data_IF_863163662542
#
_entry.id   IF_863163662542
#
_cell.length_a   1.000
_cell.length_b   1.000
_cell.length_c   1.000
_cell.angle_alpha   90.00
_cell.angle_beta   90.00
_cell.angle_gamma   90.00
#
_symmetry.space_group_name_H-M   'P 1'
#
loop_
_entity.id
_entity.type
_entity.pdbx_description
1 polymer ?
#
# COMPACT_ATOMS: atom_id res chain seq x y z
N UNK A 1 -39.82 -13.19 -23.62
CA UNK A 1 -38.27 -13.19 -23.91
C UNK A 1 -37.48 -12.16 -23.11
N UNK A 2 -36.82 -12.69 -22.09
CA UNK A 2 -36.05 -12.71 -20.60
C UNK A 2 -34.62 -11.96 -21.68
N UNK A 3 -34.48 -10.42 -21.73
CA UNK A 3 -33.62 -10.06 -22.17
C UNK A 3 -32.22 -10.25 -21.04
N UNK A 4 -31.33 -10.90 -21.10
CA UNK A 4 -30.35 -11.11 -20.46
C UNK A 4 -29.10 -10.19 -20.63
N UNK A 5 -29.51 -8.73 -19.89
CA UNK A 5 -28.30 -8.51 -20.54
C UNK A 5 -26.74 -8.81 -19.57
N UNK A 6 -26.41 -9.18 -20.55
CA UNK A 6 -24.73 -9.29 -20.04
C UNK A 6 -24.29 -8.23 -19.84
N UNK A 7 -23.98 -8.04 -18.20
CA UNK A 7 -23.41 -7.32 -17.57
C UNK A 7 -22.00 -7.56 -17.86
N UNK A 8 -21.20 -7.21 -18.52
CA UNK A 8 -19.76 -7.04 -17.98
C UNK A 8 -19.15 -6.05 -16.74
N UNK A 9 -18.50 -6.87 -15.93
CA UNK A 9 -17.75 -5.96 -15.06
C UNK A 9 -17.82 -4.73 -15.57
N UNK A 10 -17.99 -3.23 -14.15
CA UNK A 10 -17.78 -2.09 -14.60
C UNK A 10 -16.35 -1.86 -14.88
N UNK A 11 -15.73 -2.11 -14.01
CA UNK A 11 -14.12 -2.48 -13.74
C UNK A 11 -13.10 -3.56 -14.37
N UNK A 12 -12.56 -3.46 -13.93
CA UNK A 12 -11.02 -4.56 -14.58
C UNK A 12 -10.38 -4.59 -13.06
N UNK A 13 -10.43 -4.55 -12.11
CA UNK A 13 -9.63 -4.74 -11.26
C UNK A 13 -9.51 -6.29 -10.05
N UNK A 14 -8.13 -6.63 -10.52
CA UNK A 14 -8.60 -8.19 -9.71
C UNK A 14 -8.51 -7.36 -8.28
N UNK A 15 -8.58 -8.23 -7.24
CA UNK A 15 -9.09 -8.32 -5.89
C UNK A 15 -7.72 -9.02 -5.27
N UNK A 16 -6.85 -8.29 -4.59
CA UNK A 16 -5.48 -8.42 -3.58
C UNK A 16 -6.07 -8.25 -1.94
N UNK A 17 -4.91 -8.93 -1.70
CA UNK A 17 -5.38 -9.07 -0.02
C UNK A 17 -3.85 -9.00 0.86
N UNK A 18 -3.71 -8.13 1.63
CA UNK A 18 -2.26 -8.30 2.79
C UNK A 18 -3.01 -9.49 3.94
N UNK A 19 -1.79 -10.52 3.43
CA UNK A 19 -1.93 -11.93 4.31
C UNK A 19 -2.18 -11.75 5.77
N UNK A 20 -1.22 -10.82 6.32
CA UNK A 20 -0.92 -10.35 7.67
C UNK A 20 -2.53 -10.25 7.83
N UNK A 21 -3.00 -9.29 7.16
CA UNK A 21 -4.36 -8.93 7.74
C UNK A 21 -5.26 -10.03 8.34
N UNK A 22 -5.21 -11.41 7.84
CA UNK A 22 -5.43 -12.46 8.51
C UNK A 22 -5.63 -12.94 9.94
N UNK A 23 -4.63 -12.44 10.37
CA UNK A 23 -4.33 -12.93 11.20
C UNK A 23 -3.56 -14.47 11.84
N UNK A 24 -3.51 -15.09 10.78
CA UNK A 24 -3.48 -16.80 10.78
C UNK A 24 -2.25 -17.13 10.08
N UNK A 25 -1.62 -18.27 10.45
CA UNK A 25 -0.16 -18.79 10.12
C UNK A 25 -0.19 -18.68 8.24
N UNK A 26 0.80 -18.95 7.61
CA UNK A 26 0.95 -18.75 5.87
C UNK A 26 -0.19 -19.86 5.45
N UNK A 27 0.04 -21.16 5.66
CA UNK A 27 -0.74 -22.30 5.33
C UNK A 27 -2.33 -22.13 6.12
N UNK A 28 -2.81 -21.58 6.44
CA UNK A 28 -4.50 -21.12 6.67
C UNK A 28 -4.41 -20.05 5.80
N UNK A 29 -4.06 -18.74 6.07
CA UNK A 29 -4.63 -17.73 5.24
C UNK A 29 -4.03 -17.65 3.67
N UNK A 30 -3.21 -18.10 3.14
CA UNK A 30 -3.14 -18.16 1.67
C UNK A 30 -4.59 -18.91 1.27
N UNK A 31 -4.85 -20.75 1.54
CA UNK A 31 -5.88 -20.96 1.44
C UNK A 31 -7.62 -20.32 1.74
N UNK A 32 -7.46 -19.73 2.60
CA UNK A 32 -8.41 -18.61 3.06
C UNK A 32 -8.55 -17.60 2.05
N UNK A 33 -7.68 -16.96 1.95
CA UNK A 33 -7.66 -15.91 0.41
C UNK A 33 -8.65 -16.39 -0.50
N UNK A 34 -8.00 -17.37 -0.90
CA UNK A 34 -7.95 -18.09 -2.26
C UNK A 34 -9.71 -18.27 -2.36
N UNK A 35 -10.21 -18.91 -1.33
CA UNK A 35 -11.49 -19.24 -0.88
C UNK A 35 -12.32 -18.31 -1.02
N UNK A 36 -12.04 -16.59 -0.59
CA UNK A 36 -12.54 -15.35 -0.56
C UNK A 36 -12.82 -15.57 -1.75
N UNK A 37 -11.76 -15.63 -3.01
CA UNK A 37 -11.80 -15.25 -4.45
C UNK A 37 -10.83 -13.73 -4.61
N UNK A 38 -9.86 -13.90 -3.59
CA UNK A 38 -8.45 -13.17 -4.25
C UNK A 38 -7.59 -13.64 -4.92
N UNK A 39 -7.45 -13.07 -5.75
CA UNK A 39 -6.08 -13.18 -7.29
C UNK A 39 -4.45 -13.19 -6.46
N UNK A 40 -4.86 -12.07 -5.70
CA UNK A 40 -3.04 -11.18 -5.14
C UNK A 40 -2.67 -11.45 -3.81
N UNK A 41 -1.63 -11.55 -3.34
CA UNK A 41 -1.48 -11.09 -2.03
C UNK A 41 0.10 -10.21 -2.19
N UNK A 42 -0.55 -8.95 -1.15
CA UNK A 42 0.90 -8.43 -0.56
C UNK A 42 1.44 -8.94 0.84
N UNK A 43 2.01 -9.06 1.02
CA UNK A 43 3.07 -9.38 2.32
C UNK A 43 4.37 -8.94 2.49
N UNK A 44 4.14 -8.98 4.50
CA UNK A 44 5.19 -8.29 4.63
C UNK A 44 6.58 -8.79 4.38
N UNK A 45 7.34 -8.23 4.02
CA UNK A 45 8.79 -8.83 3.74
C UNK A 45 9.93 -8.51 5.24
N UNK A 46 9.90 -7.69 6.01
CA UNK A 46 10.26 -7.68 7.08
C UNK A 46 9.47 -8.38 8.43
N UNK A 47 8.83 -7.91 8.40
CA UNK A 47 7.69 -8.38 9.94
C UNK A 47 6.83 -9.08 9.23
N UNK A 48 6.77 -10.33 10.34
CA UNK A 48 6.18 -11.71 10.12
C UNK A 48 6.83 -12.61 9.52
N UNK A 49 6.51 -13.81 8.75
CA UNK A 49 7.29 -14.65 8.50
C UNK A 49 8.16 -14.98 7.14
N UNK A 50 7.43 -13.54 6.25
CA UNK A 50 8.96 -13.40 5.15
C UNK A 50 9.86 -12.65 5.41
N UNK A 51 10.05 -12.16 6.84
CA UNK A 51 11.81 -11.85 7.50
C UNK A 51 12.47 -12.51 6.86
N UNK A 52 13.42 -11.92 6.00
CA UNK A 52 14.80 -12.50 5.97
C UNK A 52 15.32 -13.46 6.51
N UNK A 53 15.65 -12.82 7.65
CA UNK A 53 15.62 -13.59 8.74
C UNK A 53 14.89 -14.92 9.52
N UNK A 54 14.22 -14.92 8.75
CA UNK A 54 12.58 -16.40 9.17
C UNK A 54 12.74 -17.14 8.00
N UNK A 55 12.84 -16.98 6.00
CA UNK A 55 12.38 -17.59 5.65
C UNK A 55 14.47 -17.80 4.77
N UNK A 56 14.65 -18.35 4.15
CA UNK A 56 15.61 -18.95 3.74
C UNK A 56 15.11 -18.77 2.38
N UNK A 57 15.58 -19.33 1.08
CA UNK A 57 15.47 -19.05 -0.42
C UNK A 57 14.39 -20.42 -0.92
N UNK A 58 14.96 -21.54 -0.11
CA UNK A 58 14.01 -22.73 -0.05
C UNK A 58 12.71 -22.41 0.35
N UNK A 59 12.48 -22.18 1.31
CA UNK A 59 10.78 -21.63 1.89
C UNK A 59 10.35 -20.50 1.21
N UNK A 60 11.51 -19.49 0.45
CA UNK A 60 10.01 -18.76 -0.10
C UNK A 60 9.84 -19.08 -1.17
N UNK A 61 10.42 -19.97 -2.02
CA UNK A 61 10.07 -20.85 -3.17
C UNK A 61 8.87 -21.71 -2.45
N UNK A 62 8.76 -22.33 -1.75
CA UNK A 62 7.62 -23.58 -1.11
C UNK A 62 6.46 -22.50 -0.68
N UNK A 63 7.00 -21.08 -0.43
CA UNK A 63 5.44 -20.18 -0.24
C UNK A 63 5.17 -19.40 -1.56
N UNK A 64 5.98 -19.60 -2.54
CA UNK A 64 5.10 -18.88 -4.27
C UNK A 64 4.85 -19.89 -4.07
N UNK A 65 5.49 -21.38 -4.64
CA UNK A 65 4.40 -22.65 -4.57
C UNK A 65 2.76 -22.37 -4.25
N UNK A 66 3.15 -22.48 -3.16
CA UNK A 66 1.51 -22.43 -2.36
C UNK A 66 0.64 -21.45 -2.41
N UNK A 67 1.19 -19.90 -3.03
CA UNK A 67 0.11 -19.21 -3.59
C UNK A 67 0.07 -19.43 -4.81
N UNK A 68 0.30 -20.02 -5.71
CA UNK A 68 0.38 -20.25 -7.37
C UNK A 68 -0.38 -21.21 -7.03
N UNK A 69 -0.61 -22.36 -6.48
CA UNK A 69 -1.19 -23.82 -6.68
C UNK A 69 -2.55 -23.18 -6.20
N UNK A 70 -2.53 -22.18 -4.82
CA UNK A 70 -3.72 -21.73 -4.91
C UNK A 70 -4.70 -20.62 -5.84
N UNK A 71 -4.03 -20.64 -7.22
CA UNK A 71 -4.36 -19.87 -8.05
C UNK A 71 -4.37 -18.48 -8.23
N UNK A 72 -3.48 -17.90 -7.15
CA UNK A 72 -3.05 -16.67 -6.43
C UNK A 72 -1.58 -16.38 -7.41
N UNK A 73 -1.19 -14.70 -7.19
CA UNK A 73 0.40 -14.30 -7.60
C UNK A 73 0.43 -13.63 -6.36
N UNK A 74 1.56 -13.09 -5.66
CA UNK A 74 2.03 -11.71 -5.34
C UNK A 74 1.81 -10.60 -6.22
N UNK A 75 0.74 -10.08 -5.47
CA UNK A 75 0.73 -8.32 -5.84
C UNK A 75 1.59 -7.77 -5.81
N UNK A 76 2.32 -7.17 -4.16
CA UNK A 76 3.37 -6.64 -3.78
C UNK A 76 3.93 -7.08 -3.09
N UNK A 77 5.12 -6.77 -2.27
CA UNK A 77 5.70 -7.02 -1.04
C UNK A 77 5.89 -5.35 -0.34
N UNK A 78 5.17 -5.50 0.70
CA UNK A 78 5.42 -4.52 1.73
C UNK A 78 6.86 -4.68 2.58
N UNK A 79 7.92 -3.37 1.89
CA UNK A 79 8.76 -2.95 2.90
C UNK A 79 9.47 -2.26 3.63
N UNK A 80 8.06 -2.03 3.99
CA UNK A 80 8.11 -1.10 4.77
C UNK A 80 9.25 -0.84 6.64
N UNK A 81 9.75 -0.14 6.52
CA UNK A 81 11.32 -0.41 7.58
C UNK A 81 11.00 0.19 9.02
N UNK A 82 9.65 0.90 9.09
CA UNK A 82 9.36 1.58 10.04
C UNK A 82 9.64 2.70 10.74
N UNK A 83 10.67 3.14 10.23
CA UNK A 83 11.68 4.58 10.08
C UNK A 83 11.63 5.76 9.04
N UNK A 84 11.25 5.28 8.16
CA UNK A 84 10.93 6.21 7.09
C UNK A 84 12.55 6.80 6.67
N UNK A 85 12.88 7.72 5.70
CA UNK A 85 14.41 8.42 5.33
C UNK A 85 14.33 9.79 5.18
N UNK A 86 13.91 9.70 6.61
CA UNK A 86 14.07 11.42 7.00
C UNK A 86 15.86 11.53 7.51
N UNK A 87 16.08 10.64 8.34
CA UNK A 87 17.52 10.59 8.65
C UNK A 87 18.61 10.28 8.27
N UNK A 88 19.47 10.67 7.76
CA UNK A 88 20.69 10.84 7.15
C UNK A 88 21.32 9.43 7.92
N UNK A 89 21.68 9.24 9.16
CA UNK A 89 22.62 8.34 9.73
C UNK A 89 21.75 7.13 9.63
N UNK A 90 20.60 6.95 9.70
CA UNK A 90 19.77 5.64 9.26
C UNK A 90 19.97 5.07 7.52
N UNK A 91 20.01 6.12 6.53
CA UNK A 91 20.03 5.83 5.52
C UNK A 91 20.34 4.90 4.57
N UNK A 92 21.68 4.21 5.13
CA UNK A 92 22.78 3.70 4.47
C UNK A 92 22.24 2.12 4.83
N UNK A 93 22.10 1.98 6.13
CA UNK A 93 21.01 0.25 6.23
C UNK A 93 19.87 0.43 5.93
N UNK A 94 19.05 1.83 5.81
CA UNK A 94 18.02 1.38 5.63
C UNK A 94 17.52 1.31 3.73
N UNK A 95 18.92 2.08 3.25
CA UNK A 95 18.69 1.81 1.63
C UNK A 95 19.17 0.30 1.21
N UNK A 96 20.30 -0.05 2.11
CA UNK A 96 20.57 -1.61 2.02
C UNK A 96 19.45 -2.86 1.81
N UNK A 97 18.69 -2.78 3.02
CA UNK A 97 17.79 -3.50 3.77
C UNK A 97 16.50 -3.20 2.47
N UNK A 98 16.03 -1.91 1.98
CA UNK A 98 15.20 -1.75 0.97
C UNK A 98 15.25 -2.76 -0.60
N UNK A 99 16.82 -2.17 -1.16
CA UNK A 99 17.46 -2.82 -2.31
C UNK A 99 17.47 -4.76 -1.87
N UNK A 100 17.64 -4.88 -0.97
CA UNK A 100 17.13 -6.56 -0.55
C UNK A 100 15.96 -7.10 -0.92
N UNK A 101 15.05 -6.23 -0.36
CA UNK A 101 13.51 -6.60 -0.27
C UNK A 101 13.24 -6.63 -1.41
N UNK A 102 13.41 -5.51 -2.82
CA UNK A 102 13.55 -5.38 -3.79
C UNK A 102 13.67 -6.59 -4.57
N UNK A 103 15.32 -7.29 -4.54
CA UNK A 103 15.35 -8.48 -4.90
C UNK A 103 14.68 -9.78 -4.72
N UNK A 104 14.15 -9.94 -3.30
CA UNK A 104 13.74 -10.95 -2.62
C UNK A 104 12.08 -10.70 -3.69
N UNK A 105 11.67 -9.75 -4.00
CA UNK A 105 9.97 -9.28 -4.43
C UNK A 105 10.15 -10.25 -5.75
N UNK A 106 11.50 -9.85 -6.91
CA UNK A 106 11.63 -10.51 -8.09
C UNK A 106 11.70 -11.97 -7.92
N UNK A 107 12.27 -12.78 -6.84
CA UNK A 107 12.43 -13.96 -6.60
C UNK A 107 11.40 -14.35 -6.33
N UNK A 108 10.15 -13.46 -5.22
CA UNK A 108 8.51 -13.98 -5.25
C UNK A 108 7.78 -13.49 -7.09
N UNK A 109 7.91 -13.23 -7.87
CA UNK A 109 7.25 -13.08 -9.19
C UNK A 109 6.78 -11.67 -9.20
N UNK A 110 6.82 -11.20 -8.41
CA UNK A 110 6.48 -9.42 -8.60
C UNK A 110 8.12 -8.35 -8.56
N UNK A 111 7.23 -7.51 -9.11
CA UNK A 111 8.15 -6.25 -8.89
C UNK A 111 7.67 -4.87 -8.27
N UNK A 112 6.82 -5.27 -7.49
CA UNK A 112 6.35 -4.00 -6.47
C UNK A 112 6.69 -4.14 -5.51
N UNK A 113 7.59 -3.36 -4.32
CA UNK A 113 7.66 -3.20 -3.09
C UNK A 113 7.14 -1.40 -2.77
N UNK A 114 5.69 -1.76 -1.99
CA UNK A 114 4.99 -0.58 -0.99
C UNK A 114 6.49 -0.34 -0.04
N UNK A 115 6.16 0.78 0.02
CA UNK A 115 6.62 1.47 1.79
C UNK A 115 6.15 2.53 2.22
N UNK A 116 6.13 3.19 3.40
CA UNK A 116 6.52 4.65 4.32
C UNK A 116 8.00 5.17 3.73
N UNK A 117 8.03 6.34 3.20
CA UNK A 117 9.21 6.94 3.49
C UNK A 117 9.24 7.75 4.38
N UNK A 118 7.79 8.27 5.37
CA UNK A 118 8.16 9.34 6.54
C UNK A 118 7.37 10.23 5.71
N UNK A 119 6.82 11.55 6.05
CA UNK A 119 6.60 12.70 5.93
C UNK A 119 6.97 13.43 5.28
N UNK A 120 6.82 13.44 4.22
CA UNK A 120 7.58 14.59 2.90
C UNK A 120 7.26 16.16 3.56
N UNK A 121 8.41 17.26 3.74
CA UNK A 121 8.00 18.33 4.64
C UNK A 121 7.53 19.22 3.13
N UNK A 122 6.55 19.62 3.35
CA UNK A 122 6.14 20.41 2.18
C UNK A 122 6.59 21.95 1.24
N UNK A 123 7.80 22.24 2.53
CA UNK A 123 8.89 22.87 1.61
C UNK A 123 10.20 22.20 1.50
N UNK A 124 10.27 22.76 0.20
CA UNK A 124 11.72 21.70 -0.79
C UNK A 124 12.92 22.31 0.04
N UNK A 125 13.05 23.43 0.68
CA UNK A 125 14.24 24.11 1.19
C UNK A 125 14.45 23.25 2.32
N UNK A 126 13.69 22.61 3.23
CA UNK A 126 14.03 21.76 4.74
C UNK A 126 14.47 20.84 4.79
N UNK A 127 15.78 20.93 5.35
CA UNK A 127 17.07 19.94 5.08
C UNK A 127 16.47 18.24 5.31
N UNK A 128 14.85 17.86 5.66
CA UNK A 128 14.76 16.89 5.76
C UNK A 128 14.38 16.30 4.27
N UNK A 129 13.71 17.03 3.30
CA UNK A 129 13.53 16.94 2.02
C UNK A 129 14.32 16.42 1.44
N UNK A 130 15.66 17.10 1.23
CA UNK A 130 16.45 16.88 0.38
C UNK A 130 17.36 15.45 0.85
N UNK A 131 17.13 14.93 2.17
CA UNK A 131 17.51 13.98 2.68
C UNK A 131 17.13 12.36 2.27
N UNK A 132 15.61 13.09 2.49
CA UNK A 132 14.62 11.88 1.79
C UNK A 132 14.72 11.55 -0.03
N UNK A 133 14.41 13.07 -0.26
CA UNK A 133 14.96 12.70 -2.12
C UNK A 133 16.51 12.11 -1.94
N UNK A 134 17.33 12.15 -1.22
CA UNK A 134 18.51 11.54 -1.66
C UNK A 134 18.59 10.03 -1.33
N UNK A 135 17.95 9.54 -0.69
CA UNK A 135 17.95 8.55 -0.43
C UNK A 135 17.01 7.70 -1.02
N UNK A 136 15.89 8.13 -1.36
CA UNK A 136 14.55 7.79 -2.46
C UNK A 136 15.11 7.67 -3.68
N UNK A 137 15.70 8.62 -4.16
CA UNK A 137 16.57 8.90 -5.72
C UNK A 137 17.38 7.26 -5.64
N UNK A 138 18.13 6.61 -4.89
CA UNK A 138 19.34 5.90 -4.51
C UNK A 138 17.97 4.75 -5.04
N UNK A 139 17.16 4.49 -4.62
CA UNK A 139 16.01 3.36 -4.54
C UNK A 139 15.24 3.25 -5.91
N UNK A 140 14.97 4.75 -6.35
CA UNK A 140 14.31 4.23 -7.50
C UNK A 140 15.22 4.12 -8.61
N UNK A 141 16.21 4.95 -8.52
CA UNK A 141 17.63 3.94 -9.55
C UNK A 141 17.64 2.87 -9.56
N UNK A 142 17.73 1.89 -8.35
CA UNK A 142 18.14 0.55 -8.10
C UNK A 142 16.60 -0.57 -8.96
N UNK A 143 15.26 0.55 -8.02
CA UNK A 143 14.36 0.14 -8.76
C UNK A 143 14.47 -0.04 -10.32
N UNK A 144 14.84 1.06 -10.95
CA UNK A 144 14.29 1.38 -12.00
C UNK A 144 15.74 0.31 -13.02
N UNK A 145 16.79 0.06 -12.58
CA UNK A 145 17.78 -1.07 -12.99
C UNK A 145 17.57 -2.16 -12.73
N UNK A 146 16.21 -2.63 -12.14
CA UNK A 146 15.73 -4.07 -11.63
C UNK A 146 14.30 -4.65 -12.59
N UNK A 147 14.26 -3.20 -13.44
CA UNK A 147 12.59 -3.62 -13.84
C UNK A 147 11.39 -3.46 -12.77
N UNK A 148 11.93 -3.17 -11.67
CA UNK A 148 10.72 -2.78 -10.00
C UNK A 148 10.60 -1.51 -10.15
N UNK A 149 9.50 -1.62 -8.86
CA UNK A 149 9.15 -0.22 -8.40
C UNK A 149 9.41 -0.11 -6.94
N UNK A 150 10.09 0.75 -6.67
CA UNK A 150 9.94 1.55 -5.52
C UNK A 150 8.65 2.30 -4.62
N UNK A 151 7.44 1.67 -4.26
CA UNK A 151 6.64 2.11 -4.52
C UNK A 151 6.11 2.82 -3.17
N UNK A 152 5.65 4.28 -3.34
CA UNK A 152 5.79 4.74 -2.39
C UNK A 152 4.22 4.99 -1.96
N UNK A 153 3.70 4.90 -0.37
CA UNK A 153 2.41 4.77 0.09
C UNK A 153 1.78 6.33 0.86
N UNK A 154 0.72 6.79 0.04
CA UNK A 154 -0.09 8.05 0.58
C UNK A 154 -0.33 8.09 1.80
N UNK A 155 -0.48 8.85 1.99
CA UNK A 155 -1.14 9.28 3.38
C UNK A 155 -0.87 10.47 3.96
N UNK A 156 0.73 10.40 4.55
CA UNK A 156 0.96 11.70 5.74
C UNK A 156 0.76 13.02 4.82
N UNK A 157 1.27 12.70 3.87
CA UNK A 157 1.02 14.47 2.94
C UNK A 157 0.03 14.41 2.06
N UNK A 158 -0.44 15.75 1.58
CA UNK A 158 -1.25 15.88 0.17
C UNK A 158 -0.71 15.07 -0.83
N UNK A 159 -1.37 14.52 -1.95
CA UNK A 159 -0.95 13.99 -3.05
C UNK A 159 -0.03 15.22 -3.99
N UNK A 160 -0.16 16.01 -4.36
CA UNK A 160 0.20 17.02 -4.85
C UNK A 160 1.74 17.29 -4.40
N UNK A 161 1.81 17.02 -2.92
CA UNK A 161 3.28 17.58 -2.21
C UNK A 161 4.01 16.12 -2.89
N UNK A 162 3.39 15.23 -2.54
CA UNK A 162 4.07 13.46 -2.56
C UNK A 162 4.66 13.78 -4.28
N UNK A 163 3.78 14.36 -5.47
CA UNK A 163 3.59 14.39 -6.67
C UNK A 163 4.97 15.42 -6.99
N UNK A 164 5.04 16.47 -6.42
CA UNK A 164 6.37 17.53 -6.43
C UNK A 164 8.05 16.56 -5.69
N UNK A 165 7.80 16.09 -4.67
CA UNK A 165 8.80 15.56 -4.39
C UNK A 165 9.35 13.97 -5.39
N UNK A 166 8.20 13.53 -5.86
CA UNK A 166 8.17 12.11 -7.09
C UNK A 166 8.95 13.14 -8.41
N UNK A 167 8.46 13.62 -8.71
CA UNK A 167 8.74 14.76 -10.03
C UNK A 167 10.36 14.94 -9.76
N UNK A 168 10.78 15.30 -8.96
CA UNK A 168 12.39 15.76 -8.87
C UNK A 168 13.08 14.48 -8.74
N UNK A 169 13.02 12.68 -8.32
CA UNK A 169 13.48 11.74 -8.57
C UNK A 169 13.92 11.52 -9.88
N UNK A 170 12.91 11.82 -10.62
CA UNK A 170 13.74 11.84 -12.25
C UNK A 170 13.93 10.41 -12.29
N UNK A 171 13.47 8.95 -12.10
CA UNK A 171 13.21 7.97 -12.30
C UNK A 171 12.04 7.43 -12.19
N UNK A 172 11.89 6.18 -13.27
CA UNK A 172 11.09 5.07 -13.49
C UNK A 172 10.78 3.77 -12.30
N UNK A 173 11.53 3.75 -11.55
CA UNK A 173 12.11 2.99 -10.92
C UNK A 173 11.02 3.54 -9.25
N UNK A 174 10.66 4.94 -9.64
CA UNK A 174 9.62 5.37 -8.34
C UNK A 174 7.96 5.08 -9.09
N UNK A 175 7.44 4.64 -8.13
CA UNK A 175 6.08 4.49 -8.31
C UNK A 175 5.44 5.31 -7.00
N UNK A 176 3.91 4.93 -7.07
CA UNK A 176 3.22 4.76 -5.80
C UNK A 176 2.04 3.64 -5.12
N UNK A 177 2.09 3.41 -4.35
CA UNK A 177 1.07 2.42 -3.76
C UNK A 177 -0.19 3.80 -3.12
N UNK A 178 -1.28 3.95 -3.68
CA UNK A 178 -2.23 4.45 -3.14
C UNK A 178 -3.18 4.13 -2.21
N UNK A 179 -2.96 4.45 -1.60
CA UNK A 179 -4.20 4.36 -0.14
C UNK A 179 -4.96 5.58 0.66
N UNK A 180 -6.17 5.00 -0.56
CA UNK A 180 -7.27 6.42 0.01
C UNK A 180 -7.43 6.41 0.48
N UNK A 181 -8.06 5.40 1.90
CA UNK A 181 -8.16 5.81 3.07
C UNK A 181 -6.94 6.92 4.13
N UNK A 182 -6.02 6.67 4.00
CA UNK A 182 -4.53 7.26 4.68
C UNK A 182 -5.19 8.64 4.44
N UNK A 183 -5.14 8.91 3.12
CA UNK A 183 -4.99 10.23 2.60
C UNK A 183 -6.55 11.20 3.40
N UNK A 184 -7.83 10.13 3.06
CA UNK A 184 -9.09 10.48 4.52
C UNK A 184 -8.97 10.80 5.67
N UNK A 185 -7.66 9.41 6.14
CA UNK A 185 -7.84 9.75 8.01
C UNK A 185 -6.77 10.61 8.13
N UNK A 186 -5.60 11.12 7.47
CA UNK A 186 -4.35 11.68 8.51
C UNK A 186 -4.19 13.12 7.47
N UNK A 187 -4.29 12.93 5.93
CA UNK A 187 -4.03 14.25 5.73
C UNK A 187 -5.24 15.79 5.30
N UNK A 188 -6.14 14.65 5.22
CA UNK A 188 -7.57 14.81 4.85
C UNK A 188 -7.75 15.51 3.28
N UNK A 189 -7.14 14.77 2.37
CA UNK A 189 -7.35 15.24 0.51
C UNK A 189 -7.78 14.24 0.30
N UNK A 190 -8.37 14.63 -0.77
CA UNK A 190 -9.61 13.68 -1.84
C UNK A 190 -9.10 12.72 -2.46
N UNK A 191 -9.30 11.45 -2.34
CA UNK A 191 -8.53 10.45 -2.63
C UNK A 191 -8.95 10.55 -4.44
N UNK A 192 -10.00 11.15 -5.01
CA UNK A 192 -10.52 10.65 -6.20
C UNK A 192 -9.32 12.04 -7.08
N UNK A 193 -9.28 13.39 -6.43
CA UNK A 193 -8.50 13.85 -7.07
C UNK A 193 -7.32 13.49 -6.56
N UNK A 194 -6.38 12.87 -5.97
CA UNK A 194 -5.38 12.21 -5.67
C UNK A 194 -4.76 11.07 -6.69
N UNK A 195 -6.11 10.55 -6.90
CA UNK A 195 -5.69 9.22 -8.13
C UNK A 195 -5.41 10.30 -9.46
N UNK A 196 -6.14 11.27 -10.03
CA UNK A 196 -5.70 11.89 -11.17
C UNK A 196 -4.52 12.75 -10.86
N UNK A 197 -4.34 13.26 -9.93
CA UNK A 197 -3.25 13.98 -9.59
C UNK A 197 -1.90 12.97 -9.47
N UNK A 198 -1.89 11.90 -9.05
CA UNK A 198 -0.67 10.99 -8.77
C UNK A 198 -0.74 9.68 -9.97
N UNK A 199 -1.39 9.55 -11.12
CA UNK A 199 -1.91 8.86 -12.23
C UNK A 199 -0.77 8.58 -12.86
N UNK A 200 0.24 8.75 -12.90
CA UNK A 200 1.50 8.56 -13.50
C UNK A 200 2.91 7.38 -12.93
N UNK A 201 2.33 7.39 -11.70
CA UNK A 201 2.94 7.15 -10.39
C UNK A 201 2.35 5.84 -9.88
N UNK A 202 0.68 5.85 -9.97
CA UNK A 202 0.42 4.47 -9.19
C UNK A 202 0.95 3.23 -10.33
N UNK A 203 0.77 2.03 -9.02
CA UNK A 203 1.07 1.01 -10.00
C UNK A 203 0.66 0.04 -8.95
N UNK A 204 0.24 0.29 -8.28
CA UNK A 204 -0.26 -0.38 -6.81
C UNK A 204 -1.30 0.48 -5.64
N UNK A 205 -2.24 -0.13 -5.51
CA UNK A 205 -3.14 0.54 -4.12
C UNK A 205 -3.98 -0.06 -3.47
N UNK A 206 -4.28 0.20 -1.86
CA UNK A 206 -4.92 -0.37 -0.99
C UNK A 206 -6.00 -0.05 -1.38
N UNK A 207 -7.37 -1.18 -0.58
CA UNK A 207 -8.72 -0.94 -0.58
C UNK A 207 -8.42 -0.81 0.97
N UNK A 208 -8.97 0.41 1.82
CA UNK A 208 -8.97 0.42 3.38
C UNK A 208 -9.64 1.69 3.23
N UNK A 209 -10.64 1.63 4.10
CA UNK A 209 -11.60 2.88 4.64
C UNK A 209 -11.16 3.06 5.88
N UNK A 210 -12.05 4.10 6.22
CA UNK A 210 -11.54 4.92 7.32
C UNK A 210 -11.99 6.10 7.70
N UNK A 211 -12.43 7.08 9.02
CA UNK A 211 -12.92 8.75 8.78
C UNK A 211 -11.62 9.16 9.84
N UNK A 212 -11.61 10.36 9.53
CA UNK A 212 -10.96 11.40 10.28
C UNK A 212 -12.19 11.56 11.94
N UNK A 213 -11.18 11.96 12.96
CA UNK A 213 -12.29 12.29 13.62
C UNK A 213 -11.84 13.61 14.26
N UNK A 214 -10.65 13.88 14.16
CA UNK A 214 -9.63 15.49 14.28
C UNK A 214 -8.67 15.39 12.88
N UNK A 215 -8.22 16.89 12.64
CA UNK A 215 -7.01 17.29 12.27
C UNK A 215 -6.04 16.65 13.31
N UNK A 216 -5.09 16.25 13.09
CA UNK A 216 -3.54 16.33 13.81
C UNK A 216 -2.39 16.41 12.73
N UNK A 217 -1.23 16.93 13.25
CA UNK A 217 -0.18 17.09 12.20
C UNK A 217 -0.02 15.57 12.06
N UNK A 218 0.53 15.56 10.31
CA UNK A 218 0.90 13.76 10.20
C UNK A 218 2.17 13.42 10.94
N UNK A 219 3.03 14.53 11.03
CA UNK A 219 4.68 14.13 11.93
C UNK A 219 4.26 13.90 13.40
N UNK A 220 3.50 14.19 13.91
CA UNK A 220 2.50 13.50 14.85
C UNK A 220 2.14 11.96 14.67
N UNK A 221 1.39 11.71 13.81
CA UNK A 221 0.60 10.61 13.43
C UNK A 221 1.71 9.73 13.04
N UNK A 222 2.50 9.92 12.20
CA UNK A 222 3.56 8.85 12.31
C UNK A 222 5.05 9.19 12.85
N UNK A 223 4.76 9.52 14.02
CA UNK A 223 5.91 9.15 14.97
C UNK A 223 7.39 10.17 14.61
N UNK A 224 6.80 11.03 13.51
CA UNK A 224 8.32 12.31 13.33
C UNK A 224 8.34 13.29 14.33
N UNK A 225 7.50 13.42 15.44
CA UNK A 225 7.58 13.97 16.37
C UNK A 225 6.67 13.27 17.80
N UNK A 226 7.07 13.51 18.60
CA UNK A 226 6.36 13.09 20.28
C UNK A 226 5.26 13.63 19.87
N UNK A 227 3.99 13.28 20.69
CA UNK A 227 2.55 13.18 21.09
C UNK A 227 2.47 13.98 22.27
N UNK A 228 2.22 15.34 22.56
CA UNK A 228 1.65 16.23 23.69
C UNK A 228 1.07 14.85 24.83
N UNK A 229 1.40 14.67 25.71
CA UNK A 229 0.60 14.02 26.47
C UNK A 229 -1.26 14.52 27.05
N UNK A 230 -1.70 15.54 26.39
CA UNK A 230 -2.98 15.96 26.38
C UNK A 230 -3.65 15.17 24.91
N UNK A 231 -2.85 14.32 24.16
CA UNK A 231 -3.14 14.16 22.45
C UNK A 231 -3.13 12.63 22.80
N UNK A 232 -2.54 11.90 23.67
CA UNK A 232 -2.47 10.58 23.73
C UNK A 232 -3.89 9.90 24.00
N UNK A 233 -4.58 10.77 24.65
CA UNK A 233 -5.91 9.65 25.21
C UNK A 233 -6.87 9.29 23.89
N UNK A 234 -6.96 10.17 22.59
CA UNK A 234 -7.81 9.85 21.14
C UNK A 234 -7.28 9.56 20.67
N UNK A 235 -7.70 9.11 19.35
CA UNK A 235 -7.23 8.40 18.09
C UNK A 235 -7.93 9.70 17.61
N UNK A 236 -6.90 10.25 16.56
CA UNK A 236 -7.39 11.25 15.53
C UNK A 236 -7.88 11.10 14.29
N UNK A 237 -8.15 9.45 14.38
CA UNK A 237 -8.66 8.81 13.17
C UNK A 237 -9.38 7.37 13.68
N UNK A 238 -10.05 6.78 12.74
CA UNK A 238 -10.68 5.45 13.30
C UNK A 238 -10.71 4.17 11.45
N UNK A 239 -10.02 3.38 11.68
CA UNK A 239 -10.34 2.62 10.43
C UNK A 239 -11.48 1.96 10.99
N UNK A 240 -12.28 1.48 9.32
CA UNK A 240 -13.64 1.25 9.16
C UNK A 240 -13.83 -0.15 8.60
N UNK A 241 -14.76 -0.99 8.96
CA UNK A 241 -14.90 -1.92 7.58
C UNK A 241 -15.03 -0.88 6.27
N UNK A 242 -14.70 -2.11 4.81
CA UNK A 242 -14.51 -1.35 3.46
C UNK A 242 -16.07 -0.90 3.23
N UNK A 243 -16.33 0.32 3.11
CA UNK A 243 -17.92 1.13 2.81
C UNK A 243 -18.46 1.54 3.73
N UNK A 244 -17.76 1.23 5.08
CA UNK A 244 -18.40 2.16 6.62
C UNK A 244 -17.84 3.08 6.49
N UNK A 245 -16.64 3.81 6.15
CA UNK A 245 -15.51 4.94 6.29
C UNK A 245 -15.98 6.39 5.10
N UNK A 246 -15.48 7.10 5.39
CA UNK A 246 -15.63 8.27 4.03
C UNK A 246 -14.90 7.94 2.79
N UNK A 247 -14.47 7.02 2.54
CA UNK A 247 -13.37 6.72 1.14
C UNK A 247 -14.82 6.67 0.37
N UNK A 248 -14.52 7.48 -1.15
CA UNK A 248 -15.82 7.84 -2.05
C UNK A 248 -15.29 6.54 -3.07
N UNK A 249 -15.79 5.02 -2.72
CA UNK A 249 -14.89 3.97 -3.72
C UNK A 249 -15.55 4.11 -4.53
N UNK A 250 -16.62 4.61 -5.54
CA UNK A 250 -17.29 4.12 -6.64
C UNK A 250 -16.78 5.67 -7.62
N UNK A 251 -16.63 6.94 -6.94
CA UNK A 251 -15.75 7.58 -8.14
C UNK A 251 -14.45 7.69 -8.12
N UNK A 252 -13.77 6.63 -6.55
CA UNK A 252 -11.68 6.55 -6.64
C UNK A 252 -12.18 5.35 -7.81
N UNK A 253 -12.46 4.40 -7.77
CA UNK A 253 -13.03 3.82 -8.56
C UNK A 253 -13.02 4.29 -10.59
N UNK A 254 -13.43 4.95 -10.55
CA UNK A 254 -13.56 5.47 -11.88
C UNK A 254 -12.74 6.30 -11.79
N UNK A 255 -11.89 6.94 -11.39
CA UNK A 255 -10.98 7.67 -11.49
C UNK A 255 -9.92 6.95 -11.84
N UNK A 256 -9.33 5.92 -11.06
CA UNK A 256 -8.87 4.55 -10.93
C UNK A 256 -8.65 4.56 -13.58
N UNK A 257 -10.02 4.02 -13.22
CA UNK A 257 -10.08 2.88 -14.57
C UNK A 257 -9.87 4.19 -15.95
N UNK A 258 -10.26 5.68 -15.65
CA UNK A 258 -10.23 6.37 -16.27
C UNK A 258 -8.62 6.96 -16.65
N UNK A 259 -7.78 6.81 -15.25
CA UNK A 259 -6.09 7.26 -15.46
C UNK A 259 -5.71 5.99 -16.24
N UNK A 260 -6.24 4.51 -16.20
CA UNK A 260 -6.05 3.17 -17.22
C UNK A 260 -5.23 2.54 -16.23
N UNK A 261 -5.49 2.57 -14.86
CA UNK A 261 -4.71 1.48 -13.52
C UNK A 261 -5.65 0.60 -13.89
N UNK A 262 -4.35 -0.83 -14.03
CA UNK A 262 -5.35 -1.85 -13.97
C UNK A 262 -4.56 -2.94 -13.04
N UNK A 263 -4.18 -2.53 -11.95
CA UNK A 263 -3.10 -3.47 -10.88
C UNK A 263 -4.65 -3.66 -9.84
N UNK A 264 -4.18 -4.41 -8.56
CA UNK A 264 -4.57 -4.84 -7.92
C UNK A 264 -5.68 -3.93 -7.12
N UNK A 265 -6.74 -4.01 -6.58
CA UNK A 265 -7.75 -3.50 -5.06
C UNK A 265 -6.79 -4.23 -4.21
N UNK A 266 -5.72 -4.22 -3.25
CA UNK A 266 -5.54 -4.80 -1.98
C UNK A 266 -5.90 -4.49 -1.04
N UNK A 267 -6.88 -5.25 -0.44
CA UNK A 267 -7.88 -5.17 0.76
C UNK A 267 -6.69 -5.30 2.23
N UNK A 268 -6.19 -4.01 2.64
CA UNK A 268 -5.95 -4.19 3.90
C UNK A 268 -6.87 -3.76 5.48
N UNK A 269 -6.74 -4.64 6.42
CA UNK A 269 -7.56 -4.65 7.54
C UNK A 269 -6.63 -4.83 9.09
N UNK A 270 -5.91 -3.33 9.18
CA UNK A 270 -5.34 -3.27 10.11
C UNK A 270 -5.91 -3.60 11.24
N UNK A 271 -7.01 -3.59 11.66
CA UNK A 271 -8.19 -3.71 13.36
C UNK A 271 -8.63 -3.96 12.96
N UNK A 272 -9.64 -4.07 13.81
CA UNK A 272 -10.99 -5.00 14.29
C UNK A 272 -11.00 -6.74 14.61
N UNK A 273 -12.02 -7.32 15.19
CA UNK A 273 -12.27 -8.11 16.39
C UNK A 273 -11.96 -9.30 15.25
N UNK A 274 -12.66 -9.51 14.21
CA UNK A 274 -12.55 -10.51 13.29
C UNK A 274 -12.22 -10.54 11.90
N UNK A 275 -10.85 -9.86 11.68
CA UNK A 275 -10.39 -9.65 10.91
C UNK A 275 -10.92 -10.65 9.69
N UNK A 276 -11.15 -12.01 9.31
CA UNK A 276 -11.69 -12.73 8.59
C UNK A 276 -12.84 -12.47 7.29
N UNK A 277 -13.82 -12.48 9.30
CA UNK A 277 -14.90 -11.17 8.39
C UNK A 277 -15.00 -10.31 7.55
N UNK A 278 -14.50 -9.32 8.50
CA UNK A 278 -13.95 -7.83 7.94
C UNK A 278 -13.12 -8.20 6.46
N UNK A 279 -12.71 -8.89 6.00
CA UNK A 279 -12.08 -9.04 4.65
C UNK A 279 -13.14 -10.01 4.07
N UNK A 280 -13.88 -10.73 4.22
CA UNK A 280 -14.88 -11.44 3.59
C UNK A 280 -16.07 -10.55 3.22
N UNK A 281 -15.89 -9.26 3.78
CA UNK A 281 -17.32 -8.49 3.26
C UNK A 281 -16.68 -7.70 2.46
N UNK A 282 -15.45 -6.92 2.77
CA UNK A 282 -14.73 -6.42 1.68
C UNK A 282 -14.31 -6.95 0.65
N UNK A 283 -13.98 -8.46 0.05
CA UNK A 283 -13.85 -8.61 -0.74
C UNK A 283 -15.48 -8.43 -1.78
N UNK A 284 -16.43 -8.85 -1.17
CA UNK A 284 -18.14 -9.10 -1.29
C UNK A 284 -18.21 -7.37 -1.84
N UNK A 285 -17.67 -6.29 -0.80
CA UNK A 285 -18.25 -5.72 -1.67
C UNK A 285 -17.51 -4.77 -2.70
N UNK A 286 -16.22 -4.99 -2.87
CA UNK A 286 -15.24 -4.58 -3.59
C UNK A 286 -15.93 -5.39 -4.94
N UNK A 287 -16.50 -6.86 -5.03
CA UNK A 287 -17.29 -7.22 -6.04
C UNK A 287 -18.12 -7.15 -6.75
N UNK A 288 -19.42 -5.96 -5.66
CA UNK A 288 -20.43 -5.44 -5.89
C UNK A 288 -20.54 -3.91 -6.71
N UNK A 289 -19.04 -3.17 -6.40
CA UNK A 289 -18.99 -1.91 -7.25
C UNK A 289 -18.15 -1.85 -8.38
N UNK A 290 -17.17 -3.19 -8.09
CA UNK A 290 -17.08 -3.50 -9.68
C UNK A 290 -17.54 -4.20 -11.11
N UNK A 291 -18.37 -5.29 -10.71
CA UNK A 291 -20.03 -5.47 -11.19
C UNK A 291 -19.62 -6.89 -11.78
#
# INVERSE_FOLDING_TARGET
MFNTEVLFPMYRFPIGVILESFRLPIEQAVPAAAKLGAQGLQVYARHGKMCRTEMNASQRRDFLHLVKDNGMVFSALCGDLGKGFGDASLNPELISESKRIMEIALEMETNIVTTHIGVVPTDPEHPRYKIMQDACGVLAEYADGLGAHFAIETGPEPAKTLKGFLDGLHSRGVAVNLDPANLVMVSGDDPVEAAHTLKDYIVHTHAKDGRMLYSLDPEIVYGVRPKSPELVESPSFIELPLGEGDVPFKEYLSALDEDGYRGFLTIEREVGENPARDIASAVDYLKNIIG
#
